data_IF_298908126822
#
_entry.id   IF_298908126822
#
_cell.length_a   1.000
_cell.length_b   1.000
_cell.length_c   1.000
_cell.angle_alpha   90.00
_cell.angle_beta   90.00
_cell.angle_gamma   90.00
#
_symmetry.space_group_name_H-M   'P 1'
#
loop_
_entity.id
_entity.type
_entity.pdbx_description
1 polymer ?
#
# COMPACT_ATOMS: atom_id res chain seq x y z
N UNK A 1 4.68 30.76 14.60
CA UNK A 1 4.99 32.04 14.82
C UNK A 1 5.57 32.00 16.17
N UNK A 2 6.66 31.55 16.69
CA UNK A 2 7.22 31.55 18.47
C UNK A 2 7.16 32.84 19.10
N UNK A 3 7.34 33.92 18.51
CA UNK A 3 7.65 35.19 19.14
C UNK A 3 6.13 35.27 20.17
N UNK A 4 5.15 35.43 19.92
CA UNK A 4 4.37 35.23 20.97
C UNK A 4 3.70 34.37 22.31
N UNK A 5 5.14 33.30 21.66
CA UNK A 5 4.91 32.39 23.05
C UNK A 5 6.51 32.45 23.45
N UNK A 6 6.96 33.61 23.36
CA UNK A 6 8.42 33.95 24.27
C UNK A 6 9.54 32.72 23.68
N UNK A 7 9.43 32.26 22.27
CA UNK A 7 10.25 31.57 21.74
C UNK A 7 10.13 29.80 22.49
N UNK A 8 9.58 29.86 22.91
CA UNK A 8 8.47 28.44 23.31
C UNK A 8 7.78 27.60 21.90
N UNK A 9 7.67 26.00 22.29
CA UNK A 9 6.78 25.63 21.43
C UNK A 9 5.89 26.12 21.70
N UNK A 10 4.96 26.85 22.15
CA UNK A 10 3.51 27.21 22.49
C UNK A 10 2.70 25.87 22.72
N UNK A 11 1.28 25.98 22.13
CA UNK A 11 0.39 25.04 22.25
C UNK A 11 0.90 23.64 21.12
N UNK A 12 1.52 23.40 20.43
CA UNK A 12 1.86 22.61 19.99
C UNK A 12 3.23 21.66 20.61
N UNK A 13 3.65 22.23 21.66
CA UNK A 13 4.18 21.54 22.78
C UNK A 13 3.68 19.99 23.62
N UNK A 14 2.44 21.16 24.13
CA UNK A 14 2.23 20.06 25.02
C UNK A 14 1.23 18.41 23.69
N UNK A 15 0.70 19.11 23.06
CA UNK A 15 0.02 17.75 21.68
C UNK A 15 1.48 17.03 21.63
N UNK A 16 2.70 17.67 21.02
CA UNK A 16 4.26 16.65 20.69
C UNK A 16 4.28 15.88 21.99
N UNK A 17 4.13 16.40 22.49
CA UNK A 17 4.55 15.92 24.20
C UNK A 17 3.72 14.37 24.51
N UNK A 18 2.61 14.31 24.41
CA UNK A 18 1.78 13.87 24.29
C UNK A 18 2.00 12.53 23.14
N UNK A 19 1.80 12.92 21.75
CA UNK A 19 2.43 11.82 21.08
C UNK A 19 3.88 10.84 21.22
N UNK A 20 4.57 11.63 21.79
CA UNK A 20 6.41 11.05 21.95
C UNK A 20 5.66 10.16 23.56
N UNK A 21 5.06 10.65 24.38
CA UNK A 21 4.81 9.62 25.48
C UNK A 21 4.15 8.35 24.98
N UNK A 22 2.97 8.48 24.04
CA UNK A 22 2.37 7.13 22.92
C UNK A 22 3.45 6.84 22.68
N UNK A 23 4.44 7.01 21.68
CA UNK A 23 5.18 6.44 20.89
C UNK A 23 6.14 5.49 21.60
N UNK A 24 6.49 6.27 23.34
CA UNK A 24 7.55 5.53 24.41
C UNK A 24 6.95 4.06 24.91
N UNK A 25 5.73 4.48 24.84
CA UNK A 25 4.95 3.26 25.87
C UNK A 25 4.52 2.46 24.93
N UNK A 26 4.09 2.45 23.56
CA UNK A 26 4.00 1.42 22.52
C UNK A 26 5.74 0.74 22.03
N UNK A 27 5.38 -0.95 22.13
CA UNK A 27 6.46 -1.18 21.21
C UNK A 27 6.65 -0.94 20.41
N UNK A 28 8.57 -0.04 19.43
CA UNK A 28 9.39 -0.84 20.03
C UNK A 28 10.19 0.09 20.94
N UNK A 29 9.16 0.98 22.25
CA UNK A 29 9.59 2.08 22.69
C UNK A 29 10.92 2.99 22.33
N UNK A 30 10.37 3.53 21.58
CA UNK A 30 11.25 4.11 20.74
C UNK A 30 11.36 5.41 22.30
N UNK A 31 12.36 5.87 22.81
CA UNK A 31 12.56 7.18 23.60
C UNK A 31 13.24 8.22 22.27
N UNK A 32 12.51 9.45 22.20
CA UNK A 32 12.59 10.39 21.13
C UNK A 32 12.29 11.42 22.34
N UNK A 33 13.94 11.66 22.36
CA UNK A 33 14.51 13.13 23.23
C UNK A 33 13.65 14.53 22.96
N UNK A 34 12.65 14.51 23.78
CA UNK A 34 12.12 15.96 23.39
C UNK A 34 12.55 17.12 25.42
N UNK A 35 13.28 18.07 24.64
CA UNK A 35 14.07 18.93 25.45
C UNK A 35 14.46 19.98 24.78
N UNK A 36 15.04 21.32 25.73
CA UNK A 36 15.47 21.89 25.04
C UNK A 36 16.92 21.80 24.01
N UNK A 37 17.68 20.29 23.78
CA UNK A 37 18.27 20.33 23.55
C UNK A 37 18.24 20.04 21.57
N UNK A 38 16.82 19.66 21.47
CA UNK A 38 16.04 19.39 20.33
C UNK A 38 14.95 19.61 19.94
N UNK A 39 14.60 20.75 20.22
CA UNK A 39 13.52 21.49 20.23
C UNK A 39 13.82 22.91 19.69
N UNK A 40 13.68 23.70 18.47
CA UNK A 40 14.28 24.95 18.08
C UNK A 40 13.07 25.82 17.65
N UNK A 41 12.91 26.57 18.12
CA UNK A 41 12.16 28.14 17.76
C UNK A 41 12.24 28.80 17.16
N UNK A 42 11.33 29.14 15.77
CA UNK A 42 12.15 30.30 15.08
C UNK A 42 10.50 31.39 14.84
N UNK A 43 10.74 32.23 14.67
CA UNK A 43 9.98 33.29 14.44
C UNK A 43 10.19 33.97 12.56
N UNK A 44 9.47 34.71 12.08
CA UNK A 44 9.24 34.92 10.94
C UNK A 44 9.42 36.67 11.03
N UNK A 45 9.46 37.06 12.01
CA UNK A 45 9.28 38.69 11.72
C UNK A 45 10.49 40.01 11.50
N UNK A 46 12.01 39.20 11.75
CA UNK A 46 12.68 39.70 11.10
C UNK A 46 13.03 39.59 9.32
N UNK A 47 12.21 38.44 8.82
CA UNK A 47 11.96 38.19 7.16
C UNK A 47 11.07 38.96 7.11
N UNK A 48 9.62 39.42 7.76
CA UNK A 48 8.38 40.54 7.44
C UNK A 48 9.48 41.76 7.40
N UNK A 49 10.09 42.24 8.44
CA UNK A 49 10.83 43.41 8.60
C UNK A 49 11.28 43.56 7.71
N UNK A 50 12.64 42.84 6.79
CA UNK A 50 13.81 42.86 5.63
C UNK A 50 12.70 43.20 4.48
N UNK A 51 11.77 42.66 4.19
CA UNK A 51 11.18 42.84 2.99
C UNK A 51 9.85 43.92 3.04
N UNK A 52 9.54 44.56 4.16
CA UNK A 52 8.81 46.14 4.74
C UNK A 52 9.89 46.71 4.12
N UNK A 53 10.63 46.53 4.74
CA UNK A 53 12.29 47.56 4.47
C UNK A 53 12.50 47.61 3.47
N UNK A 54 12.70 46.60 2.56
CA UNK A 54 13.28 46.76 1.54
C UNK A 54 12.81 47.41 0.14
N UNK A 55 13.25 47.63 -0.87
CA UNK A 55 12.61 48.83 -2.59
C UNK A 55 11.15 47.44 -2.58
N UNK A 56 10.27 47.73 -2.92
CA UNK A 56 9.91 48.89 -3.60
C UNK A 56 9.11 50.00 -2.07
N UNK A 57 9.05 48.66 -0.58
CA UNK A 57 8.06 49.08 0.30
C UNK A 57 8.28 50.19 0.89
N UNK A 58 9.37 50.07 1.55
CA UNK A 58 10.45 51.59 2.12
C UNK A 58 9.67 51.72 3.32
N UNK A 59 8.73 50.89 4.05
CA UNK A 59 8.09 51.09 5.03
C UNK A 59 8.53 51.71 6.55
N UNK A 60 8.47 52.69 7.35
CA UNK A 60 9.15 53.29 8.03
C UNK A 60 8.58 52.81 9.52
N UNK A 61 9.69 52.17 10.49
CA UNK A 61 9.38 51.68 11.68
C UNK A 61 10.25 52.44 12.92
N UNK A 62 9.73 52.64 13.86
CA UNK A 62 10.04 53.10 15.02
C UNK A 62 11.81 52.43 15.60
N UNK A 63 12.65 53.19 16.06
CA UNK A 63 13.47 52.45 16.20
C UNK A 63 13.51 51.49 17.44
N UNK A 64 12.57 51.74 18.72
CA UNK A 64 12.45 50.36 18.86
C UNK A 64 11.43 49.19 18.66
N UNK A 65 11.01 49.63 17.58
CA UNK A 65 10.59 48.28 16.64
C UNK A 65 11.58 48.02 15.77
N UNK A 66 12.61 48.72 15.39
CA UNK A 66 13.68 48.17 14.63
C UNK A 66 14.44 47.51 15.79
N UNK A 67 14.81 47.03 17.11
CA UNK A 67 15.52 47.08 18.19
C UNK A 67 15.01 45.65 18.32
N UNK A 68 13.38 45.02 18.35
CA UNK A 68 13.02 44.38 18.71
C UNK A 68 13.07 43.43 17.15
N UNK A 69 13.07 43.80 16.01
CA UNK A 69 12.90 42.49 14.84
C UNK A 69 14.70 42.80 14.46
N UNK A 70 15.79 42.99 15.28
CA UNK A 70 16.84 42.88 15.28
C UNK A 70 17.01 41.53 16.58
N UNK A 71 16.63 41.86 17.79
CA UNK A 71 16.11 40.77 18.87
C UNK A 71 15.92 39.29 18.05
N UNK A 72 14.75 39.72 17.16
CA UNK A 72 14.54 38.27 16.62
C UNK A 72 15.29 37.67 15.58
N UNK A 73 15.85 38.48 14.85
CA UNK A 73 17.10 37.81 14.56
C UNK A 73 17.81 37.52 14.88
N UNK A 74 19.06 38.27 15.77
CA UNK A 74 19.76 37.31 16.48
C UNK A 74 19.34 36.04 17.09
N UNK A 75 18.10 36.26 17.84
CA UNK A 75 17.57 34.62 18.05
C UNK A 75 17.54 33.53 17.45
N UNK A 76 16.92 33.87 16.29
CA UNK A 76 16.46 32.88 14.96
C UNK A 76 18.08 32.52 14.97
N UNK A 77 19.03 33.66 14.21
CA UNK A 77 20.28 32.86 13.78
C UNK A 77 20.94 32.30 14.83
N UNK A 78 21.40 32.44 16.24
CA UNK A 78 21.71 31.89 16.90
C UNK A 78 20.45 30.32 17.77
N UNK A 79 19.49 29.96 17.18
CA UNK A 79 18.71 28.81 17.02
C UNK A 79 19.18 27.54 16.04
N UNK A 80 19.36 28.48 14.73
CA UNK A 80 20.02 28.04 13.80
C UNK A 80 21.01 27.25 13.78
N UNK A 81 22.27 28.10 14.38
CA UNK A 81 24.01 27.61 14.99
C UNK A 81 23.75 26.56 15.68
N UNK A 82 22.64 26.28 16.84
CA UNK A 82 22.35 25.45 17.49
C UNK A 82 21.80 23.88 17.45
N UNK A 83 20.60 24.02 15.85
CA UNK A 83 20.69 23.31 15.34
C UNK A 83 21.55 22.40 14.48
N UNK A 84 22.56 23.20 13.80
CA UNK A 84 23.47 22.87 12.78
C UNK A 84 24.86 21.96 14.06
N UNK A 85 24.94 22.97 14.48
CA UNK A 85 25.91 22.37 15.58
C UNK A 85 25.09 20.85 16.59
N UNK A 86 24.15 20.78 16.80
CA UNK A 86 23.55 19.25 16.71
C UNK A 86 23.43 18.14 15.44
N UNK A 87 23.45 18.58 14.78
CA UNK A 87 23.02 17.99 13.24
C UNK A 87 24.71 17.53 12.92
N UNK A 88 25.43 18.65 13.27
CA UNK A 88 27.09 17.71 12.69
C UNK A 88 27.43 16.90 14.31
N UNK A 89 27.31 16.89 15.25
CA UNK A 89 27.41 16.37 16.10
C UNK A 89 26.79 14.88 16.33
N UNK A 90 25.46 14.46 15.45
CA UNK A 90 25.25 13.02 15.21
C UNK A 90 25.57 12.30 14.30
N UNK A 91 26.10 11.00 14.44
CA UNK A 91 26.38 9.95 13.78
C UNK A 91 25.84 9.61 12.41
N UNK A 92 26.02 9.99 11.77
CA UNK A 92 25.61 9.81 10.10
C UNK A 92 25.06 8.24 9.98
N UNK A 93 23.58 8.01 10.20
CA UNK A 93 23.34 6.88 9.55
C UNK A 93 23.19 6.56 8.19
N UNK A 94 23.29 5.54 7.60
CA UNK A 94 23.40 4.64 6.22
C UNK A 94 22.06 5.75 5.76
N UNK A 95 21.96 6.58 5.08
CA UNK A 95 20.44 6.91 4.46
C UNK A 95 19.79 5.92 3.92
N UNK A 96 20.65 5.15 3.08
CA UNK A 96 20.23 4.09 1.76
C UNK A 96 19.30 3.28 2.71
N UNK A 97 19.46 2.99 3.67
CA UNK A 97 19.00 1.71 4.70
C UNK A 97 17.32 2.37 4.99
N UNK A 98 17.04 3.81 5.42
CA UNK A 98 15.91 4.19 5.50
C UNK A 98 15.18 4.54 4.32
N UNK A 99 15.99 4.90 3.33
CA UNK A 99 15.31 4.57 1.94
C UNK A 99 14.61 3.35 1.21
N UNK A 100 15.41 2.44 1.62
CA UNK A 100 15.11 0.80 1.61
C UNK A 100 13.80 0.77 2.45
N UNK A 101 13.86 0.90 3.57
CA UNK A 101 12.96 0.63 4.49
C UNK A 101 11.64 1.28 3.96
N UNK A 102 12.16 2.32 4.53
CA UNK A 102 10.04 3.40 3.55
C UNK A 102 10.03 3.11 2.17
N UNK A 103 10.91 2.37 1.53
CA UNK A 103 10.27 1.98 -0.01
C UNK A 103 9.82 0.33 0.00
N UNK A 104 10.40 -0.06 0.63
CA UNK A 104 9.34 -1.53 1.44
C UNK A 104 7.96 -1.49 1.67
N UNK A 105 8.08 -0.19 3.12
CA UNK A 105 6.73 -0.17 3.65
C UNK A 105 5.77 0.56 2.26
N UNK A 106 5.83 1.46 1.63
CA UNK A 106 4.90 2.34 0.81
C UNK A 106 4.56 0.91 -0.31
N UNK A 107 5.39 0.16 -0.49
CA UNK A 107 5.06 -1.13 -1.77
C UNK A 107 4.37 -1.95 -1.03
N UNK A 108 4.53 -2.19 0.29
CA UNK A 108 3.70 -3.07 0.87
C UNK A 108 2.34 -2.65 0.94
N UNK A 109 2.51 -1.43 1.10
CA UNK A 109 0.95 -0.62 1.27
C UNK A 109 0.42 -0.32 -0.01
N UNK A 110 0.90 -0.30 -1.19
CA UNK A 110 0.53 0.09 -2.32
C UNK A 110 -0.22 -1.52 -2.94
N UNK A 111 0.31 -2.83 -2.40
CA UNK A 111 -0.06 -3.84 -2.71
C UNK A 111 -0.95 -4.50 -2.16
N UNK A 112 -1.09 -3.85 -1.04
CA UNK A 112 -2.24 -4.26 -0.11
C UNK A 112 -3.78 -4.56 -0.43
N UNK A 113 -4.63 -3.65 -1.68
CA UNK A 113 -5.55 -3.80 -2.12
C UNK A 113 -5.57 -4.21 -3.57
N UNK A 114 -4.70 -4.38 -4.47
CA UNK A 114 -4.50 -5.09 -5.47
C UNK A 114 -4.40 -6.70 -5.22
N UNK A 115 -3.47 -6.92 -4.21
CA UNK A 115 -3.84 -8.32 -3.69
C UNK A 115 -4.53 -8.84 -2.90
N UNK A 116 -5.61 -8.20 -2.51
CA UNK A 116 -7.12 -8.18 -1.76
C UNK A 116 -8.09 -8.40 -2.91
N UNK A 117 -8.10 -7.93 -4.00
CA UNK A 117 -9.04 -7.94 -5.46
C UNK A 117 -8.44 -9.33 -5.72
N UNK A 118 -7.21 -9.43 -6.89
CA UNK A 118 -6.79 -10.56 -7.12
C UNK A 118 -6.84 -11.66 -6.15
N UNK A 119 -6.97 -11.97 -4.77
CA UNK A 119 -7.67 -13.03 -3.74
C UNK A 119 -8.63 -13.09 -3.72
N UNK A 120 -10.17 -12.13 -3.95
CA UNK A 120 -11.17 -12.82 -4.68
C UNK A 120 -11.24 -13.43 -5.75
N UNK A 121 -10.64 -12.62 -6.59
CA UNK A 121 -10.58 -12.65 -8.28
C UNK A 121 -10.26 -14.49 -8.36
N UNK A 122 -9.35 -15.01 -7.53
CA UNK A 122 -8.81 -16.37 -7.28
C UNK A 122 -10.12 -16.90 -6.61
N UNK A 123 -10.82 -16.19 -5.58
CA UNK A 123 -12.17 -17.18 -4.92
C UNK A 123 -13.20 -17.51 -6.19
N UNK A 124 -13.68 -15.95 -6.74
CA UNK A 124 -14.83 -16.47 -7.75
C UNK A 124 -13.89 -17.41 -8.78
N UNK A 125 -12.64 -17.36 -9.24
CA UNK A 125 -12.40 -18.54 -10.57
C UNK A 125 -12.73 -19.91 -10.20
N UNK A 126 -12.20 -20.43 -8.48
CA UNK A 126 -12.57 -21.49 -7.93
C UNK A 126 -13.65 -21.99 -7.96
N UNK A 127 -14.57 -20.81 -7.23
CA UNK A 127 -15.69 -21.15 -7.36
C UNK A 127 -16.50 -21.45 -8.58
N UNK A 128 -16.32 -20.80 -9.70
CA UNK A 128 -17.50 -20.71 -11.47
C UNK A 128 -16.32 -22.09 -11.47
N UNK A 129 -15.11 -22.64 -11.45
CA UNK A 129 -14.49 -23.93 -11.73
C UNK A 129 -15.61 -25.16 -11.16
N UNK A 130 -15.85 -24.96 -9.91
CA UNK A 130 -16.41 -25.89 -9.11
C UNK A 130 -17.48 -26.19 -9.39
N UNK A 131 -18.25 -25.16 -9.40
CA UNK A 131 -19.77 -25.16 -10.37
C UNK A 131 -20.07 -25.83 -11.69
N UNK A 132 -19.18 -25.74 -12.34
CA UNK A 132 -18.88 -25.72 -13.75
C UNK A 132 -18.65 -27.54 -14.00
N UNK A 133 -17.40 -27.70 -12.82
CA UNK A 133 -16.88 -29.36 -12.92
C UNK A 133 -18.49 -30.18 -12.38
N UNK A 134 -18.91 -29.79 -11.14
CA UNK A 134 -20.20 -30.34 -10.87
C UNK A 134 -21.27 -30.54 -12.18
N UNK A 135 -21.50 -29.39 -13.03
CA UNK A 135 -22.20 -29.55 -13.60
C UNK A 135 -21.55 -30.69 -14.97
N UNK A 136 -20.76 -30.64 -15.38
CA UNK A 136 -19.73 -31.66 -16.05
C UNK A 136 -20.33 -33.07 -15.42
N UNK A 137 -19.85 -33.73 -14.24
CA UNK A 137 -20.23 -34.55 -14.01
C UNK A 137 -21.32 -35.48 -14.08
N UNK A 138 -22.81 -34.47 -13.66
CA UNK A 138 -23.77 -34.86 -13.79
C UNK A 138 -24.53 -34.44 -15.10
N UNK A 139 -23.48 -34.43 -16.10
CA UNK A 139 -23.88 -33.97 -17.37
C UNK A 139 -24.23 -35.45 -18.30
N UNK A 140 -25.48 -34.94 -18.63
CA UNK A 140 -26.10 -36.43 -19.53
C UNK A 140 -26.74 -36.39 -21.08
N UNK A 141 -25.97 -35.52 -21.45
CA UNK A 141 -26.29 -35.14 -22.92
C UNK A 141 -25.83 -35.42 -24.15
N UNK A 142 -25.99 -35.30 -25.36
CA UNK A 142 -25.12 -35.93 -26.35
C UNK A 142 -23.99 -34.96 -26.75
N UNK A 143 -23.66 -35.70 -27.74
CA UNK A 143 -21.87 -35.02 -28.40
C UNK A 143 -22.25 -33.57 -28.71
N UNK A 144 -23.38 -33.00 -29.52
CA UNK A 144 -23.03 -31.98 -29.51
C UNK A 144 -23.35 -30.65 -28.69
N UNK A 145 -24.03 -30.98 -27.83
CA UNK A 145 -24.14 -30.28 -26.25
C UNK A 145 -23.05 -30.25 -25.64
N UNK A 146 -22.15 -31.76 -25.49
CA UNK A 146 -20.86 -31.59 -24.87
C UNK A 146 -20.02 -30.83 -25.38
N UNK A 147 -20.21 -30.55 -26.54
CA UNK A 147 -18.91 -30.04 -27.20
C UNK A 147 -19.46 -28.39 -27.04
N UNK A 148 -20.69 -27.90 -26.55
CA UNK A 148 -20.60 -26.75 -26.47
C UNK A 148 -20.46 -26.45 -24.95
N UNK A 149 -20.12 -27.04 -24.27
CA UNK A 149 -20.24 -26.82 -22.53
C UNK A 149 -18.71 -27.22 -22.30
N UNK A 150 -17.79 -27.72 -23.16
CA UNK A 150 -16.38 -28.49 -22.93
C UNK A 150 -15.69 -26.66 -23.18
N UNK A 151 -15.64 -25.64 -22.31
CA UNK A 151 -14.67 -24.79 -22.18
C UNK A 151 -14.33 -24.35 -20.61
N UNK A 152 -13.55 -23.39 -20.15
CA UNK A 152 -12.49 -22.96 -19.18
C UNK A 152 -13.47 -21.82 -18.71
N UNK A 153 -14.52 -21.79 -17.70
CA UNK A 153 -15.06 -20.37 -17.18
C UNK A 153 -14.05 -20.13 -16.64
N UNK A 154 -13.53 -18.43 -17.06
CA UNK A 154 -12.04 -17.63 -16.30
C UNK A 154 -13.21 -16.24 -16.00
N UNK A 155 -12.57 -15.58 -14.81
CA UNK A 155 -12.86 -14.53 -14.12
C UNK A 155 -11.44 -13.59 -13.86
N UNK A 156 -11.71 -13.20 -14.91
CA UNK A 156 -10.72 -11.81 -15.12
C UNK A 156 -10.55 -10.90 -14.26
N UNK A 157 -9.65 -10.10 -13.79
CA UNK A 157 -9.45 -8.96 -13.12
C UNK A 157 -9.04 -7.98 -14.56
N UNK A 158 -9.85 -6.88 -14.66
CA UNK A 158 -9.39 -5.39 -15.61
C UNK A 158 -9.11 -4.49 -14.68
N UNK A 159 -8.07 -3.60 -15.03
CA UNK A 159 -8.17 -2.42 -14.77
C UNK A 159 -8.53 -1.80 -15.46
N UNK A 160 -9.79 -0.55 -15.14
CA UNK A 160 -10.03 1.06 -15.73
C UNK A 160 -9.50 1.82 -15.11
N UNK A 161 -8.98 3.15 -15.79
CA UNK A 161 -8.30 4.26 -15.38
C UNK A 161 -9.57 4.80 -15.16
N UNK A 162 -9.17 5.85 -14.36
CA UNK A 162 -10.02 6.79 -13.81
C UNK A 162 -9.56 8.08 -14.37
N UNK A 163 -10.54 9.05 -15.14
CA UNK A 163 -10.16 10.38 -15.03
C UNK A 163 -9.50 11.44 -14.05
N UNK A 164 -9.98 11.08 -13.13
CA UNK A 164 -9.60 11.23 -11.60
C UNK A 164 -9.18 10.73 -11.01
N UNK A 165 -8.41 11.28 -9.50
CA UNK A 165 -8.04 10.24 -8.44
C UNK A 165 -9.53 9.96 -7.18
N UNK A 166 -9.78 8.45 -7.17
CA UNK A 166 -10.88 9.16 -6.25
C UNK A 166 -10.94 9.09 -5.07
N UNK A 167 -9.15 9.37 -4.21
CA UNK A 167 -9.03 9.85 -2.98
C UNK A 167 -7.54 10.91 -3.09
N UNK A 168 -7.69 12.25 -2.73
CA UNK A 168 -6.74 13.16 -2.87
C UNK A 168 -5.45 12.36 -2.24
N UNK A 169 -5.76 12.14 -0.98
CA UNK A 169 -4.53 11.58 -0.45
C UNK A 169 -3.69 9.97 -0.83
N UNK A 170 -4.31 9.07 -1.50
CA UNK A 170 -3.94 8.23 -2.17
C UNK A 170 -3.74 8.19 -3.48
N UNK A 171 -4.62 9.57 -4.24
CA UNK A 171 -4.46 8.75 -5.62
C UNK A 171 -4.62 7.91 -6.45
N UNK A 172 -5.24 7.24 -6.01
CA UNK A 172 -5.64 6.08 -7.05
C UNK A 172 -6.49 6.35 -8.09
N UNK A 173 -5.99 6.05 -9.01
CA UNK A 173 -6.42 6.42 -10.77
C UNK A 173 -6.80 4.97 -11.38
N UNK A 174 -6.93 4.45 -10.91
CA UNK A 174 -8.14 3.29 -11.78
C UNK A 174 -9.18 2.26 -10.90
N UNK A 175 -9.63 1.78 -11.31
CA UNK A 175 -10.56 0.50 -10.82
C UNK A 175 -10.72 -0.61 -11.37
N UNK A 176 -10.41 -1.84 -10.31
CA UNK A 176 -10.68 -3.31 -10.58
C UNK A 176 -12.23 -3.15 -10.95
N UNK A 177 -12.33 -4.36 -11.96
CA UNK A 177 -13.55 -4.87 -12.36
C UNK A 177 -13.70 -6.16 -12.77
N UNK A 178 -14.46 -6.94 -12.77
CA UNK A 178 -14.17 -8.42 -12.55
C UNK A 178 -15.04 -8.78 -14.43
N UNK A 179 -14.05 -9.47 -15.43
CA UNK A 179 -14.80 -9.99 -16.54
C UNK A 179 -15.06 -11.01 -16.32
N UNK A 180 -15.54 -11.96 -16.67
CA UNK A 180 -16.50 -13.40 -16.83
C UNK A 180 -15.92 -13.44 -18.59
N UNK A 181 -14.84 -14.55 -18.75
CA UNK A 181 -14.63 -15.37 -20.09
C UNK A 181 -15.09 -16.71 -20.18
N UNK A 182 -14.55 -16.92 -21.43
CA UNK A 182 -14.85 -18.40 -21.79
C UNK A 182 -13.66 -19.14 -22.84
N UNK A 183 -12.96 -19.92 -22.08
CA UNK A 183 -11.80 -20.11 -22.67
C UNK A 183 -11.87 -21.28 -23.67
N UNK A 184 -11.78 -21.35 -24.87
CA UNK A 184 -12.43 -22.62 -25.38
C UNK A 184 -11.29 -23.06 -26.32
N UNK A 185 -10.53 -24.46 -26.23
CA UNK A 185 -9.80 -25.12 -26.77
C UNK A 185 -10.08 -25.89 -27.98
N UNK A 186 -10.44 -25.18 -29.05
CA UNK A 186 -10.90 -25.84 -30.60
C UNK A 186 -9.91 -27.05 -30.78
N UNK A 187 -9.22 -27.35 -30.61
CA UNK A 187 -8.35 -28.75 -31.24
C UNK A 187 -8.50 -29.79 -30.48
N UNK A 188 -9.23 -29.59 -29.02
CA UNK A 188 -9.94 -31.18 -28.50
C UNK A 188 -10.69 -31.69 -29.05
N UNK A 189 -11.86 -30.57 -29.53
CA UNK A 189 -13.38 -30.80 -29.58
C UNK A 189 -13.69 -31.80 -31.34
N UNK A 190 -12.38 -31.58 -32.28
CA UNK A 190 -12.53 -32.16 -33.78
C UNK A 190 -12.24 -33.42 -33.24
N UNK A 191 -12.59 -34.25 -32.01
CA UNK A 191 -11.63 -35.76 -31.99
C UNK A 191 -13.03 -36.57 -31.51
N UNK A 192 -14.29 -36.01 -31.39
CA UNK A 192 -15.19 -36.54 -30.67
C UNK A 192 -16.27 -36.97 -31.83
N UNK A 193 -16.02 -38.34 -32.57
CA UNK A 193 -17.18 -38.95 -33.28
C UNK A 193 -17.87 -39.77 -32.77
N UNK A 194 -17.53 -40.57 -31.52
CA UNK A 194 -18.57 -41.29 -30.78
C UNK A 194 -18.74 -41.77 -29.41
N UNK A 195 -19.14 -42.10 -28.97
CA UNK A 195 -20.02 -42.29 -27.28
C UNK A 195 -18.49 -42.46 -26.14
N UNK A 196 -17.78 -43.19 -26.52
CA UNK A 196 -16.41 -43.55 -25.91
C UNK A 196 -15.60 -42.73 -26.02
N UNK A 197 -15.13 -41.75 -26.59
CA UNK A 197 -14.32 -40.61 -27.03
C UNK A 197 -14.87 -39.38 -25.69
N UNK A 198 -16.45 -39.51 -26.27
CA UNK A 198 -17.35 -38.55 -25.60
C UNK A 198 -16.89 -38.54 -23.85
N UNK A 199 -17.06 -39.74 -23.43
CA UNK A 199 -16.60 -39.89 -21.86
C UNK A 199 -15.60 -39.50 -21.86
N UNK A 200 -14.55 -40.58 -22.53
CA UNK A 200 -12.56 -39.78 -21.95
C UNK A 200 -12.63 -38.47 -22.22
N UNK A 201 -13.06 -37.53 -23.32
CA UNK A 201 -12.55 -36.33 -23.20
C UNK A 201 -13.11 -35.34 -22.05
N UNK A 202 -14.84 -35.68 -21.48
CA UNK A 202 -15.22 -35.42 -20.28
C UNK A 202 -14.65 -35.60 -19.17
N UNK A 203 -14.20 -37.02 -18.80
CA UNK A 203 -13.40 -37.37 -17.96
C UNK A 203 -11.88 -36.32 -17.92
N UNK A 204 -11.04 -36.03 -18.99
CA UNK A 204 -10.20 -35.61 -19.26
C UNK A 204 -10.23 -33.78 -18.93
N UNK A 205 -11.33 -32.99 -19.17
CA UNK A 205 -11.56 -32.16 -18.75
C UNK A 205 -12.39 -31.76 -17.63
N UNK A 206 -12.93 -32.38 -16.96
CA UNK A 206 -13.26 -32.95 -15.46
C UNK A 206 -11.99 -32.44 -14.93
N UNK A 207 -10.75 -33.32 -14.84
CA UNK A 207 -9.31 -33.56 -14.82
C UNK A 207 -8.50 -32.20 -14.43
N UNK A 208 -8.70 -31.77 -15.61
CA UNK A 208 -7.93 -30.06 -16.31
C UNK A 208 -8.94 -29.14 -15.71
N UNK A 209 -10.07 -28.84 -14.76
CA UNK A 209 -10.82 -28.08 -14.09
C UNK A 209 -10.59 -28.30 -12.97
N UNK A 210 -10.21 -29.51 -12.01
CA UNK A 210 -9.56 -29.72 -11.01
C UNK A 210 -8.30 -29.36 -10.82
N UNK A 211 -7.43 -29.71 -11.71
CA UNK A 211 -5.63 -29.15 -11.62
C UNK A 211 -6.07 -27.57 -11.89
N UNK A 212 -6.67 -27.14 -12.29
CA UNK A 212 -6.67 -25.54 -12.46
C UNK A 212 -7.19 -24.89 -10.78
N UNK A 213 -8.28 -25.90 -10.66
CA UNK A 213 -8.74 -25.58 -9.06
C UNK A 213 -7.77 -25.45 -8.00
N UNK A 214 -6.60 -26.58 -7.84
CA UNK A 214 -5.61 -27.30 -7.11
C UNK A 214 -4.14 -25.71 -7.76
N UNK A 215 -3.84 -25.52 -8.16
CA UNK A 215 -3.33 -24.33 -9.14
C UNK A 215 -3.69 -23.65 -8.16
N UNK A 216 -4.72 -22.77 -8.09
CA UNK A 216 -5.15 -21.91 -7.80
C UNK A 216 -5.21 -21.35 -6.22
N UNK A 217 -5.46 -22.89 -5.87
CA UNK A 217 -5.24 -23.01 -4.18
C UNK A 217 -4.25 -22.70 -3.80
N UNK A 218 -2.84 -23.11 -4.43
CA UNK A 218 -1.41 -22.82 -4.38
C UNK A 218 -1.16 -21.56 -4.35
N UNK A 219 -1.72 -20.77 -5.24
CA UNK A 219 -1.36 -19.37 -5.62
C UNK A 219 -2.23 -18.89 -4.11
N UNK A 220 -3.41 -18.76 -3.40
CA UNK A 220 -3.88 -18.69 -2.37
C UNK A 220 -3.05 -18.68 -1.20
N UNK A 221 -2.66 -19.64 -0.83
CA UNK A 221 -1.78 -19.70 0.00
C UNK A 221 -0.27 -18.74 -0.04
N UNK A 222 0.00 -18.85 -1.06
CA UNK A 222 1.35 -17.98 -1.47
C UNK A 222 1.07 -16.56 -0.75
N UNK A 223 -0.23 -15.98 -1.88
CA UNK A 223 -1.11 -14.59 -1.15
C UNK A 223 -0.84 -14.41 0.01
N UNK A 224 -1.27 -15.45 0.47
CA UNK A 224 -2.02 -15.46 2.39
C UNK A 224 -0.72 -15.52 3.25
N UNK A 225 0.20 -15.96 2.70
CA UNK A 225 1.73 -16.48 2.93
C UNK A 225 2.56 -14.58 3.25
N UNK A 226 2.30 -14.44 2.03
CA UNK A 226 3.44 -13.22 1.60
C UNK A 226 2.71 -11.88 2.66
N UNK A 227 1.37 -12.08 2.57
CA UNK A 227 0.56 -10.95 3.08
C UNK A 227 0.77 -10.99 4.82
N UNK A 228 0.72 -11.98 5.28
CA UNK A 228 0.66 -12.24 6.44
C UNK A 228 2.26 -11.80 6.65
N UNK A 229 3.30 -12.11 6.10
CA UNK A 229 4.91 -11.46 6.36
C UNK A 229 4.94 -9.99 6.19
N UNK A 230 4.62 -9.65 5.19
CA UNK A 230 4.07 -8.00 5.35
C UNK A 230 3.62 -7.24 6.27
N UNK A 231 2.35 -8.01 6.85
CA UNK A 231 1.84 -7.30 7.91
C UNK A 231 2.52 -7.09 9.52
N UNK A 232 3.20 -8.84 9.56
CA UNK A 232 4.69 -8.49 10.46
C UNK A 232 5.63 -7.50 10.15
N UNK A 233 6.10 -7.42 8.95
CA UNK A 233 7.12 -6.33 8.86
C UNK A 233 6.91 -4.82 8.76
N UNK A 234 5.28 -4.58 8.30
CA UNK A 234 4.79 -3.47 8.59
C UNK A 234 4.83 -3.12 10.46
N UNK A 235 4.15 -4.42 10.93
CA UNK A 235 4.16 -3.77 12.72
C UNK A 235 5.39 -3.70 13.35
N UNK A 236 6.54 -4.42 12.89
CA UNK A 236 7.50 -3.96 13.35
C UNK A 236 8.46 -2.50 13.27
N UNK A 237 7.92 -2.07 11.94
CA UNK A 237 8.78 -1.15 11.02
C UNK A 237 8.04 0.43 11.19
N UNK A 238 6.75 0.24 11.25
CA UNK A 238 5.79 1.05 11.16
C UNK A 238 6.16 2.02 12.21
N UNK A 239 6.06 3.24 12.75
CA UNK A 239 6.24 4.73 13.83
C UNK A 239 4.84 4.50 14.45
N UNK A 240 3.93 4.15 13.36
CA UNK A 240 2.48 4.75 13.74
C UNK A 240 1.84 3.33 14.02
N UNK A 241 0.50 2.64 15.01
CA UNK A 241 -0.08 1.82 14.93
C UNK A 241 -0.49 1.50 13.71
N UNK A 242 -0.13 -0.49 13.65
CA UNK A 242 -0.46 -1.27 12.76
C UNK A 242 -1.70 -0.89 12.13
N UNK A 243 -1.99 -0.94 11.05
CA UNK A 243 -3.68 -0.85 10.90
C UNK A 243 -3.47 -2.23 9.93
N UNK A 244 -3.92 -3.14 10.37
CA UNK A 244 -4.56 -4.84 9.52
C UNK A 244 -4.77 -4.05 7.92
N UNK A 245 -4.86 -3.08 7.20
CA UNK A 245 -5.01 -3.14 5.97
C UNK A 245 -6.09 -4.28 5.09
N UNK A 246 -5.14 -5.11 5.08
CA UNK A 246 -5.32 -6.55 4.29
C UNK A 246 -6.56 -6.91 4.37
N UNK A 247 -6.48 -7.80 5.71
CA UNK A 247 -7.52 -8.63 6.75
C UNK A 247 -8.82 -7.66 6.61
N UNK A 248 -8.69 -6.23 7.25
CA UNK A 248 -9.73 -5.38 7.45
C UNK A 248 -10.47 -5.30 5.55
N UNK A 249 -10.02 -5.61 4.72
CA UNK A 249 -10.72 -5.70 3.57
C UNK A 249 -11.09 -6.75 2.97
N UNK A 250 -10.18 -8.06 2.94
CA UNK A 250 -10.87 -9.25 3.05
C UNK A 250 -12.36 -9.54 4.07
N UNK A 251 -12.82 -8.78 5.35
CA UNK A 251 -13.69 -8.88 6.01
C UNK A 251 -14.76 -8.18 5.11
N UNK A 252 -14.31 -6.81 4.60
CA UNK A 252 -15.42 -6.27 4.36
C UNK A 252 -16.02 -6.99 2.74
N UNK A 253 -15.26 -7.67 1.93
CA UNK A 253 -15.19 -8.38 0.97
C UNK A 253 -16.41 -9.79 1.25
N UNK A 254 -15.62 -10.05 2.58
CA UNK A 254 -16.88 -11.45 3.04
C UNK A 254 -18.38 -10.58 3.18
N UNK A 255 -18.44 -9.63 4.21
CA UNK A 255 -19.59 -9.12 4.65
C UNK A 255 -20.59 -8.96 3.06
N UNK A 256 -19.95 -8.30 1.79
CA UNK A 256 -20.54 -7.79 1.05
C UNK A 256 -20.95 -9.05 0.11
N UNK A 257 -20.64 -10.16 0.15
CA UNK A 257 -20.66 -11.44 -0.43
C UNK A 257 -21.84 -12.02 0.03
N UNK A 258 -21.71 -12.29 1.19
CA UNK A 258 -22.43 -12.68 2.32
C UNK A 258 -23.86 -11.73 1.94
N UNK A 259 -24.18 -10.74 1.58
CA UNK A 259 -25.01 -9.44 1.96
C UNK A 259 -25.60 -9.96 0.60
N UNK A 260 -24.70 -10.24 -0.64
CA UNK A 260 -25.56 -10.17 -1.94
C UNK A 260 -26.45 -11.97 -1.97
N UNK A 261 -25.82 -12.71 -1.10
CA UNK A 261 -25.90 -13.85 -1.04
C UNK A 261 -27.60 -13.84 -0.29
N UNK A 262 -27.65 -12.86 0.73
CA UNK A 262 -28.93 -13.21 1.55
C UNK A 262 -30.00 -12.47 0.41
N UNK A 263 -30.03 -11.54 -0.22
CA UNK A 263 -30.50 -10.88 -1.10
C UNK A 263 -31.41 -11.82 -2.22
N UNK A 264 -30.94 -13.05 -3.10
CA UNK A 264 -31.18 -13.87 -3.86
C UNK A 264 -32.01 -15.00 -3.38
N UNK A 265 -33.37 -14.30 -4.09
CA UNK A 265 -34.56 -15.05 -3.66
C UNK A 265 -34.76 -15.92 -4.78
N UNK A 266 -34.65 -17.56 -4.86
CA UNK A 266 -35.22 -18.02 -5.64
C UNK A 266 -34.61 -19.80 -5.71
N UNK A 267 -35.22 -20.25 -7.09
CA UNK A 267 -34.69 -22.00 -7.47
C UNK A 267 -33.06 -21.87 -7.55
N UNK A 268 -32.12 -20.72 -7.92
CA UNK A 268 -30.73 -20.68 -7.86
C UNK A 268 -29.67 -20.93 -6.46
N UNK A 269 -30.39 -21.00 -5.46
CA UNK A 269 -30.20 -21.22 -4.31
C UNK A 269 -29.01 -22.49 -3.78
N UNK A 270 -28.96 -23.32 -4.76
CA UNK A 270 -28.64 -24.62 -5.33
C UNK A 270 -27.08 -24.23 -5.85
N UNK A 271 -27.15 -23.57 -6.45
CA UNK A 271 -26.04 -22.97 -7.17
C UNK A 271 -25.48 -21.56 -5.99
N UNK A 272 -25.34 -21.11 -5.64
CA UNK A 272 -25.15 -20.01 -5.35
C UNK A 272 -23.94 -20.33 -3.91
N UNK A 273 -22.80 -19.70 -4.74
CA UNK A 273 -21.76 -19.11 -4.14
C UNK A 273 -20.47 -19.33 -3.24
N UNK A 274 -19.86 -20.17 -3.25
CA UNK A 274 -18.89 -20.26 -2.43
C UNK A 274 -18.08 -19.55 -2.41
N UNK A 275 -17.83 -18.39 -2.75
CA UNK A 275 -16.83 -17.61 -2.95
C UNK A 275 -16.42 -17.06 -1.77
N UNK A 276 -17.63 -16.60 -0.90
CA UNK A 276 -17.65 -16.22 0.98
C UNK A 276 -16.89 -17.27 1.52
N UNK A 277 -17.17 -18.64 1.75
CA UNK A 277 -16.17 -19.41 2.44
C UNK A 277 -14.94 -19.63 1.97
N UNK A 278 -14.60 -19.07 0.57
CA UNK A 278 -13.12 -19.15 0.05
C UNK A 278 -12.62 -18.23 0.88
N UNK A 279 -13.14 -17.41 0.72
CA UNK A 279 -12.59 -15.85 0.99
C UNK A 279 -12.31 -15.93 2.88
N UNK A 280 -13.19 -16.66 3.62
CA UNK A 280 -13.26 -16.98 5.24
C UNK A 280 -11.99 -18.16 5.32
N UNK A 281 -11.90 -19.18 4.21
CA UNK A 281 -10.40 -19.61 4.07
C UNK A 281 -9.28 -19.10 3.91
N UNK A 282 -9.26 -17.70 3.44
CA UNK A 282 -7.96 -17.26 2.59
C UNK A 282 -7.84 -16.13 3.91
N UNK A 283 -8.76 -16.05 5.46
CA UNK A 283 -8.58 -14.97 6.29
C UNK A 283 -8.33 -15.90 7.36
N UNK A 284 -8.31 -17.45 7.17
CA UNK A 284 -7.90 -18.35 8.55
C UNK A 284 -6.68 -18.58 7.66
N UNK A 285 -6.65 -18.69 6.67
CA UNK A 285 -5.15 -18.86 6.67
C UNK A 285 -3.71 -18.11 6.87
N UNK A 286 -4.74 -16.51 6.10
CA UNK A 286 -3.36 -15.60 6.33
C UNK A 286 -3.67 -15.18 7.98
N UNK A 287 -4.49 -15.19 9.12
CA UNK A 287 -4.13 -15.32 10.79
C UNK A 287 -3.66 -16.47 11.27
N UNK A 288 -3.64 -17.40 10.39
CA UNK A 288 -2.58 -18.65 10.86
C UNK A 288 -1.33 -17.98 10.83
N UNK A 289 -0.64 -17.73 9.42
CA UNK A 289 0.48 -17.22 8.83
C UNK A 289 0.67 -16.34 9.38
N UNK A 290 0.06 -15.36 9.89
CA UNK A 290 0.45 -14.11 11.08
C UNK A 290 0.83 -14.60 12.56
N UNK A 291 0.22 -15.79 13.03
CA UNK A 291 0.28 -16.03 14.25
C UNK A 291 1.86 -17.12 14.34
N UNK A 292 2.30 -17.56 13.04
CA UNK A 292 2.95 -18.55 13.14
C UNK A 292 4.38 -17.31 13.22
N UNK A 293 4.07 -16.22 12.43
CA UNK A 293 5.95 -15.21 12.78
C UNK A 293 5.52 -14.70 13.23
N UNK A 294 4.74 -14.38 14.17
CA UNK A 294 4.22 -13.76 15.17
C UNK A 294 5.14 -13.84 16.64
N UNK A 295 4.82 -15.83 16.42
CA UNK A 295 5.10 -16.70 17.73
C UNK A 295 7.09 -16.80 17.05
N UNK A 296 7.60 -17.32 15.87
CA UNK A 296 9.03 -16.77 15.76
C UNK A 296 9.51 -15.99 15.62
N UNK A 297 8.95 -14.66 16.40
CA UNK A 297 9.37 -13.16 16.63
C UNK A 297 9.56 -13.16 18.26
N UNK A 298 8.70 -13.61 18.74
CA UNK A 298 8.44 -13.83 20.12
C UNK A 298 9.64 -14.75 20.76
N UNK A 299 9.73 -16.18 20.04
CA UNK A 299 10.63 -17.08 20.80
C UNK A 299 11.85 -16.56 21.20
N UNK A 300 12.46 -15.99 20.28
CA UNK A 300 13.84 -15.64 19.91
C UNK A 300 14.41 -14.60 20.85
N UNK A 301 14.16 -14.08 22.06
CA UNK A 301 14.60 -13.51 23.23
C UNK A 301 15.95 -13.25 22.88
N UNK A 302 16.93 -14.07 22.34
CA UNK A 302 17.97 -14.06 21.98
C UNK A 302 19.18 -13.66 20.89
N UNK A 303 18.23 -13.58 19.45
CA UNK A 303 18.13 -13.16 18.47
C UNK A 303 16.96 -13.00 17.80
N UNK A 304 16.93 -11.60 17.73
CA UNK A 304 15.49 -10.90 17.03
C UNK A 304 15.67 -11.22 15.75
N UNK A 305 14.43 -12.35 15.07
CA UNK A 305 15.01 -12.45 13.94
C UNK A 305 13.90 -11.62 13.41
N UNK A 306 14.14 -10.40 12.94
CA UNK A 306 12.91 -9.65 11.86
C UNK A 306 13.21 -9.77 10.75
N UNK A 307 11.68 -9.63 10.23
CA UNK A 307 11.84 -9.98 8.87
C UNK A 307 12.69 -8.82 7.88
N UNK A 308 13.47 -9.53 7.11
CA UNK A 308 14.80 -8.45 6.28
C UNK A 308 14.03 -7.94 4.88
N UNK A 309 14.56 -6.70 4.47
CA UNK A 309 13.98 -6.28 3.19
C UNK A 309 14.03 -7.03 2.14
N UNK A 310 14.70 -7.99 2.11
CA UNK A 310 14.95 -9.05 1.31
C UNK A 310 14.18 -10.28 1.05
N UNK A 311 14.03 -10.38 2.09
CA UNK A 311 12.38 -11.45 2.19
C UNK A 311 11.03 -10.55 1.66
N UNK A 312 11.02 -9.36 1.67
CA UNK A 312 9.74 -8.31 1.39
C UNK A 312 10.27 -8.35 -0.43
N UNK A 313 11.05 -7.96 -0.83
CA UNK A 313 11.66 -8.17 -2.03
C UNK A 313 11.16 -9.32 -2.83
N UNK A 314 11.75 -10.52 -2.13
CA UNK A 314 11.88 -11.96 -2.95
C UNK A 314 10.55 -12.01 -2.59
N UNK A 315 9.52 -12.02 -1.59
CA UNK A 315 7.99 -12.06 -1.16
C UNK A 315 7.34 -11.27 -2.82
N UNK A 316 7.67 -9.96 -2.97
CA UNK A 316 7.25 -9.51 -4.32
C UNK A 316 7.10 -10.30 -5.35
N UNK A 317 8.43 -10.16 -5.66
CA UNK A 317 8.98 -11.27 -6.54
C UNK A 317 8.40 -12.67 -6.87
N UNK A 318 8.15 -13.63 -6.20
CA UNK A 318 7.42 -14.40 -6.31
C UNK A 318 5.90 -14.63 -6.17
N UNK A 319 5.27 -13.50 -5.87
CA UNK A 319 3.86 -12.82 -6.45
C UNK A 319 3.59 -12.43 -7.56
N UNK A 320 4.69 -12.07 -8.10
CA UNK A 320 4.91 -11.41 -9.82
C UNK A 320 5.08 -12.84 -10.61
N UNK A 321 5.99 -14.06 -10.30
CA UNK A 321 6.04 -15.16 -11.11
C UNK A 321 4.70 -15.91 -10.65
N UNK A 322 3.48 -16.02 -9.97
CA UNK A 322 2.48 -16.61 -9.70
C UNK A 322 2.14 -17.20 -11.65
N UNK A 323 1.51 -18.15 -11.37
CA UNK A 323 1.30 -19.40 -12.97
C UNK A 323 0.33 -18.47 -13.47
N UNK A 324 -0.78 -18.09 -13.07
CA UNK A 324 -2.01 -17.67 -13.22
C UNK A 324 -2.33 -16.40 -12.94
N UNK A 325 -2.40 -15.61 -11.65
CA UNK A 325 -2.09 -13.97 -11.49
C UNK A 325 -1.13 -13.10 -11.31
N UNK A 326 0.55 -13.91 -11.77
CA UNK A 326 1.60 -13.32 -11.80
C UNK A 326 1.58 -12.12 -12.33
N UNK A 327 1.35 -12.02 -13.52
CA UNK A 327 1.50 -11.08 -14.35
C UNK A 327 0.13 -9.99 -14.36
N UNK A 328 -0.72 -10.16 -13.51
CA UNK A 328 -2.09 -9.60 -13.40
C UNK A 328 -1.23 -8.17 -11.99
N UNK A 329 -0.49 -9.00 -10.86
CA UNK A 329 0.11 -8.73 -10.17
C UNK A 329 1.13 -7.53 -10.69
N UNK A 330 1.86 -7.73 -11.26
CA UNK A 330 2.78 -7.32 -12.33
C UNK A 330 2.37 -5.74 -13.22
N UNK A 331 1.28 -6.11 -13.53
CA UNK A 331 0.65 -4.96 -14.37
C UNK A 331 -0.30 -3.85 -13.30
N UNK A 332 -0.77 -4.73 -12.37
CA UNK A 332 -0.73 -3.90 -11.25
C UNK A 332 -0.57 -2.89 -10.10
N UNK A 333 0.90 -3.41 -9.81
CA UNK A 333 2.18 -2.55 -9.36
C UNK A 333 2.55 -1.86 -10.27
N UNK A 334 2.66 -2.12 -11.35
CA UNK A 334 3.21 -1.26 -12.48
C UNK A 334 2.58 0.35 -12.41
N UNK A 335 0.71 -0.05 -13.33
CA UNK A 335 0.01 0.63 -12.83
C UNK A 335 -0.49 1.88 -11.52
N UNK A 336 0.23 1.37 -10.18
CA UNK A 336 0.62 1.93 -8.62
C UNK A 336 2.04 2.47 -8.83
N UNK A 337 2.74 2.42 -9.14
CA UNK A 337 3.80 2.88 -9.56
C UNK A 337 3.90 4.30 -10.07
N UNK A 338 3.57 4.02 -11.65
CA UNK A 338 3.51 5.23 -12.90
C UNK A 338 2.43 6.26 -12.14
N UNK A 339 1.45 6.10 -11.22
CA UNK A 339 0.31 6.94 -10.94
C UNK A 339 1.26 7.35 -9.55
N UNK A 340 2.08 7.06 -9.15
CA UNK A 340 2.87 7.79 -8.00
C UNK A 340 4.01 9.40 -8.74
N UNK A 341 4.75 8.68 -10.14
CA UNK A 341 5.45 9.14 -10.47
C UNK A 341 4.88 10.77 -11.29
N UNK A 342 3.72 10.22 -11.38
CA UNK A 342 2.79 11.56 -11.86
C UNK A 342 2.06 12.64 -10.45
N UNK A 343 1.95 11.59 -9.93
CA UNK A 343 1.92 12.77 -8.45
C UNK A 343 2.95 13.09 -8.12
N UNK A 344 3.90 13.07 -8.10
CA UNK A 344 5.18 13.57 -7.66
C UNK A 344 5.80 14.47 -8.11
N UNK A 345 5.32 14.86 -10.02
CA UNK A 345 5.73 15.88 -10.94
C UNK A 345 4.51 16.82 -10.53
N UNK A 346 3.20 16.22 -10.23
CA UNK A 346 2.20 17.63 -10.20
C UNK A 346 2.05 18.06 -8.57
N UNK A 347 2.74 17.56 -7.55
CA UNK A 347 3.02 18.33 -6.36
C UNK A 347 4.36 19.10 -6.33
N UNK A 348 5.16 18.57 -7.78
CA UNK A 348 6.44 19.73 -7.83
C UNK A 348 5.96 20.87 -9.07
N UNK A 349 5.34 21.05 -9.57
CA UNK A 349 4.60 21.84 -10.38
C UNK A 349 3.92 23.12 -9.46
N UNK A 350 4.17 23.06 -8.24
CA UNK A 350 3.99 24.32 -7.26
C UNK A 350 5.23 24.37 -6.65
N UNK A 351 6.14 24.55 -8.25
CA UNK A 351 7.58 25.47 -7.56
C UNK A 351 7.83 26.37 -8.62
N UNK A 352 7.59 28.03 -7.72
CA UNK A 352 7.87 29.06 -8.63
C UNK A 352 9.32 28.84 -9.14
N UNK A 353 9.54 28.99 -10.13
CA UNK A 353 10.96 28.71 -11.39
C UNK A 353 11.73 29.91 -10.71
N UNK A 354 12.77 29.59 -10.04
CA UNK A 354 13.83 30.68 -10.03
C UNK A 354 14.17 31.08 -11.32
N UNK A 355 14.28 32.32 -11.82
CA UNK A 355 14.95 32.64 -13.11
C UNK A 355 16.09 32.44 -13.05
N UNK A 356 16.89 32.13 -14.35
CA UNK A 356 18.12 31.28 -14.44
C UNK A 356 19.41 32.26 -13.95
N UNK A 357 20.04 31.12 -13.28
CA UNK A 357 21.18 32.37 -12.68
C UNK A 357 21.26 32.41 -11.00
N UNK A 358 20.47 32.30 -10.10
CA UNK A 358 20.09 32.82 -9.19
C UNK A 358 19.77 31.34 -8.08
N UNK A 359 20.36 31.03 -7.13
CA UNK A 359 20.74 30.47 -6.29
C UNK A 359 20.15 30.82 -5.31
N UNK A 360 19.28 30.25 -4.47
CA UNK A 360 18.95 30.87 -3.24
C UNK A 360 19.57 31.45 -2.20
N UNK A 361 20.84 30.57 -2.27
CA UNK A 361 21.87 31.00 -1.75
C UNK A 361 22.73 32.47 -1.79
N UNK A 362 22.42 32.85 -3.12
CA UNK A 362 23.30 34.18 -3.40
C UNK A 362 22.35 35.53 -3.53
N UNK A 363 20.76 35.29 -3.05
CA UNK A 363 20.35 36.20 -3.17
C UNK A 363 20.03 36.61 -1.28
N UNK A 364 20.29 35.46 -0.71
CA UNK A 364 20.27 35.42 1.00
C UNK A 364 21.78 35.98 1.51
N UNK A 365 22.93 35.72 0.67
CA UNK A 365 24.01 36.28 0.82
C UNK A 365 24.59 37.60 0.57
N UNK A 366 23.49 37.83 -0.49
CA UNK A 366 23.47 39.51 -1.24
C UNK A 366 22.71 40.66 0.08
N UNK A 367 21.96 39.93 0.59
CA UNK A 367 21.28 40.63 1.53
C UNK A 367 21.75 40.78 2.89
N UNK A 368 21.87 39.99 3.36
CA UNK A 368 22.89 39.96 4.80
C UNK A 368 24.05 40.60 4.88
N UNK A 369 25.13 40.93 3.94
CA UNK A 369 26.02 41.45 4.47
C UNK A 369 26.80 42.36 3.70
N UNK A 370 25.97 42.99 2.63
CA UNK A 370 25.95 44.13 2.37
C UNK A 370 24.40 45.20 2.40
#
# INVERSE_FOLDING_TARGET
NSRATNYAPGESGPALNSLLKDISEKPPNVDIKYGKSTIYCFDSEAFRFAVATAPPNRLPFSDDSKQDYENSWRRGVGECERLFKHIISLHPHKVRDTLSLNTAIQNINLLTKPLADIAKNIADNQNELEIHKRRMEVFKGDIEQLRKKLYIPTVDIVTIPLDMPKTSHLYINYETSIKKTKIRDNKKYRRINNAVEAAKVKQQHIWELEAKIVELAVETEIISKSMARFACFLKENALTPFNDAFGNYVRYLIKNEKTNASQTTGADKGECGNTAEKLELLLDAYNQQRQVFKDVMDDNVSKRVSISIDEIDNSIGELCHLKWNGSKIEELLECERKTRVKNHEIQMEVSHELPEGATLFNKIKKYIIE
#
